data_IF_069493058230
#
_entry.id   IF_069493058230
#
_cell.length_a   1.000
_cell.length_b   1.000
_cell.length_c   1.000
_cell.angle_alpha   90.00
_cell.angle_beta   90.00
_cell.angle_gamma   90.00
#
_symmetry.space_group_name_H-M   'P 1'
#
loop_
_entity.id
_entity.type
_entity.pdbx_description
1 polymer ?
#
# COMPACT_ATOMS: atom_id res chain seq x y z
N UNK A 1 21.77 -6.74 -4.44
CA UNK A 1 20.43 -6.26 -4.36
C UNK A 1 19.81 -7.70 -3.68
N UNK A 2 18.92 -7.81 -2.99
CA UNK A 2 18.20 -8.98 -2.30
C UNK A 2 16.87 -8.69 -3.14
N UNK A 3 16.41 -10.42 -3.12
CA UNK A 3 15.03 -10.79 -3.76
C UNK A 3 14.14 -10.19 -3.35
N UNK A 4 13.13 -9.95 -4.53
CA UNK A 4 11.94 -9.42 -4.26
C UNK A 4 11.24 -11.11 -3.54
N UNK A 5 10.25 -10.80 -2.65
CA UNK A 5 9.11 -12.01 -2.45
C UNK A 5 7.93 -11.54 -2.04
N UNK A 6 6.90 -12.17 -2.71
CA UNK A 6 5.26 -12.12 -2.82
C UNK A 6 4.90 -12.12 -1.67
N UNK A 7 4.29 -11.41 -0.58
CA UNK A 7 3.77 -11.30 0.45
C UNK A 7 2.86 -12.41 0.95
N UNK A 8 2.67 -13.34 -0.35
CA UNK A 8 1.42 -14.61 -0.19
C UNK A 8 0.93 -14.96 1.01
N UNK A 9 -0.64 -14.31 1.14
CA UNK A 9 -1.39 -14.65 2.53
C UNK A 9 -1.09 -13.51 3.54
N UNK A 10 -0.12 -12.59 3.28
CA UNK A 10 -0.33 -11.24 5.02
C UNK A 10 -1.02 -9.80 3.71
N UNK A 11 -1.23 -10.02 2.53
CA UNK A 11 -2.27 -8.90 1.95
C UNK A 11 -3.38 -9.22 2.89
N UNK A 12 -4.12 -9.89 3.87
CA UNK A 12 -5.07 -9.37 5.02
C UNK A 12 -4.37 -9.43 6.17
N UNK A 13 -2.82 -9.22 6.58
CA UNK A 13 -2.59 -9.08 7.84
C UNK A 13 -3.15 -7.62 8.13
N UNK A 14 -3.16 -7.35 9.64
CA UNK A 14 -3.69 -6.17 10.09
C UNK A 14 -2.28 -5.27 9.67
N UNK A 15 -1.24 -5.88 10.08
CA UNK A 15 -0.23 -4.89 10.00
C UNK A 15 -0.08 -4.05 8.35
N UNK A 16 -0.12 -5.04 7.28
CA UNK A 16 -0.30 -4.71 5.85
C UNK A 16 -1.80 -3.55 5.87
N UNK A 17 -2.68 -3.88 6.32
CA UNK A 17 -3.82 -2.83 6.24
C UNK A 17 -3.34 -1.93 6.75
N UNK A 18 -2.73 -1.74 7.96
CA UNK A 18 -2.71 -0.64 9.06
C UNK A 18 -1.82 0.28 8.19
N UNK A 19 -1.04 -0.55 7.60
CA UNK A 19 0.39 0.24 6.81
C UNK A 19 -0.30 0.99 5.12
N UNK A 20 -1.56 0.27 4.55
CA UNK A 20 -2.02 0.69 3.58
C UNK A 20 -2.76 1.92 3.91
N UNK A 21 -3.70 1.97 5.31
CA UNK A 21 -4.76 3.16 5.62
C UNK A 21 -3.45 4.31 5.71
N UNK A 22 -2.47 3.96 6.68
CA UNK A 22 -1.37 5.10 6.58
C UNK A 22 -1.10 5.74 5.63
N UNK A 23 -0.39 4.70 4.58
CA UNK A 23 0.08 5.69 3.21
C UNK A 23 -0.82 6.09 2.62
N UNK A 24 -2.28 5.91 2.46
CA UNK A 24 -3.73 6.71 1.59
C UNK A 24 -3.72 7.82 2.40
N UNK A 25 -3.80 7.52 3.76
CA UNK A 25 -3.82 9.03 4.83
C UNK A 25 -2.72 10.08 4.96
N UNK A 26 -1.20 9.58 5.07
CA UNK A 26 -0.18 10.49 5.11
C UNK A 26 -0.19 10.81 3.32
N UNK A 27 -0.93 10.29 1.95
CA UNK A 27 -0.80 11.15 1.05
C UNK A 27 -1.77 12.43 1.00
N UNK A 28 -3.19 12.06 0.88
CA UNK A 28 -4.62 12.70 1.56
C UNK A 28 -3.77 14.04 2.08
N UNK A 29 -2.89 13.54 3.58
CA UNK A 29 -2.24 14.91 3.87
C UNK A 29 -1.50 16.07 3.40
N UNK A 30 -0.69 15.05 2.66
CA UNK A 30 0.64 16.05 1.96
C UNK A 30 0.08 16.64 0.52
N UNK A 31 -0.79 15.84 -0.08
CA UNK A 31 -1.30 16.11 -1.27
C UNK A 31 -2.83 16.58 -1.76
N UNK A 32 -3.17 17.25 -0.07
CA UNK A 32 -4.32 17.98 0.37
C UNK A 32 -5.66 17.20 -0.47
N UNK A 33 -5.20 15.42 -1.12
CA UNK A 33 -6.71 14.85 -1.50
C UNK A 33 -7.31 13.92 -0.32
N UNK A 34 -8.40 13.49 -1.50
CA UNK A 34 -9.62 12.79 -0.19
C UNK A 34 -9.60 11.55 -0.87
N UNK A 35 -8.22 10.74 -0.42
CA UNK A 35 -8.48 9.14 -1.55
C UNK A 35 -9.30 8.49 -0.23
N UNK A 36 -10.43 7.39 -0.61
CA UNK A 36 -10.66 6.56 0.29
C UNK A 36 -10.02 5.23 0.25
N UNK A 37 -9.11 4.46 1.15
CA UNK A 37 -8.86 3.59 0.97
C UNK A 37 -9.83 2.55 0.91
N UNK A 38 -9.73 1.47 -0.21
CA UNK A 38 -10.91 0.39 -0.45
C UNK A 38 -10.38 -0.77 0.33
N UNK A 39 -9.20 -1.26 -0.42
CA UNK A 39 -8.40 -2.79 -0.46
C UNK A 39 -7.03 -3.29 -0.09
N UNK A 40 -6.31 -3.62 0.28
CA UNK A 40 -4.88 -4.12 -0.70
C UNK A 40 -5.23 -5.15 -1.59
N UNK A 41 -4.94 -4.97 -3.08
CA UNK A 41 -4.37 -5.92 -4.15
C UNK A 41 -3.35 -6.62 -3.83
N UNK A 42 -2.39 -6.56 -3.48
CA UNK A 42 -0.70 -7.00 -3.79
C UNK A 42 -0.28 -6.35 -2.69
N UNK A 43 0.82 -7.10 -1.83
CA UNK A 43 1.66 -7.15 -0.82
C UNK A 43 3.00 -7.52 -1.38
N UNK A 44 4.23 -6.90 -1.82
CA UNK A 44 5.40 -7.49 -1.59
C UNK A 44 6.13 -6.81 -1.23
N UNK A 45 7.43 -8.15 -0.35
CA UNK A 45 8.40 -7.34 0.05
C UNK A 45 9.80 -7.54 -0.18
N UNK A 46 10.62 -6.77 -0.75
CA UNK A 46 11.92 -6.76 -0.74
C UNK A 46 12.65 -6.31 0.44
N UNK A 47 14.14 -7.00 0.43
CA UNK A 47 14.80 -7.33 1.05
C UNK A 47 16.00 -6.48 0.40
N UNK A 48 16.49 -5.39 1.14
CA UNK A 48 17.92 -4.64 0.94
C UNK A 48 18.71 -4.57 1.87
N UNK A 49 19.13 -3.42 2.11
CA UNK A 49 19.96 -2.83 3.45
C UNK A 49 18.91 -2.87 4.43
N UNK A 50 17.78 -3.45 4.19
CA UNK A 50 16.12 -2.84 5.15
C UNK A 50 15.17 -3.37 4.25
N UNK A 51 14.06 -3.82 5.05
CA UNK A 51 12.64 -4.13 4.61
C UNK A 51 12.10 -2.70 3.75
N UNK A 52 12.13 -3.56 2.30
CA UNK A 52 10.97 -2.35 1.71
C UNK A 52 9.77 -3.10 1.54
N UNK A 53 8.40 -2.66 1.89
CA UNK A 53 6.96 -2.87 1.35
C UNK A 53 6.54 -2.09 0.46
N UNK A 54 6.01 -3.10 -0.77
CA UNK A 54 5.23 -2.81 -1.92
C UNK A 54 4.24 -2.82 -1.84
N UNK A 55 3.12 -2.10 -1.37
CA UNK A 55 1.99 -2.30 -1.49
C UNK A 55 1.18 -1.96 -2.64
N UNK A 56 0.14 -2.29 -3.41
CA UNK A 56 -0.84 -2.29 -4.39
C UNK A 56 -2.33 -2.33 -3.77
N UNK A 57 -2.75 -0.58 -3.53
CA UNK A 57 -3.99 -0.24 -2.78
C UNK A 57 -4.89 -0.21 -4.37
N UNK A 58 -6.07 -0.50 -3.90
CA UNK A 58 -7.19 0.06 -4.42
C UNK A 58 -7.76 1.00 -3.90
N UNK A 59 -7.78 2.41 -4.06
CA UNK A 59 -8.75 3.72 -3.52
C UNK A 59 -9.57 4.18 -4.33
N UNK A 60 -10.63 5.01 -3.90
CA UNK A 60 -11.28 5.85 -4.44
C UNK A 60 -11.19 7.30 -4.70
N UNK A 61 -11.75 7.65 -5.30
CA UNK A 61 -11.00 8.93 -5.95
C UNK A 61 -12.20 9.79 -6.07
N UNK A 62 -13.60 10.24 -5.36
CA UNK A 62 -14.64 11.10 -6.29
C UNK A 62 -15.51 10.21 -6.79
N UNK A 63 -15.39 8.90 -5.95
CA UNK A 63 -16.23 7.86 -6.86
C UNK A 63 -15.42 6.89 -8.21
N UNK A 64 -14.68 7.14 -8.56
CA UNK A 64 -13.35 6.66 -9.39
C UNK A 64 -12.89 5.95 -8.73
N UNK A 65 -12.71 4.41 -9.06
CA UNK A 65 -11.74 3.51 -8.18
C UNK A 65 -10.15 3.49 -8.97
N UNK A 66 -9.46 3.64 -8.32
CA UNK A 66 -8.24 4.01 -9.03
C UNK A 66 -7.25 2.70 -8.03
N UNK A 67 -6.15 2.42 -9.13
CA UNK A 67 -4.88 1.55 -8.05
C UNK A 67 -3.55 2.58 -7.88
N UNK A 68 -3.46 2.46 -6.15
CA UNK A 68 -1.80 3.06 -6.24
C UNK A 68 -0.69 1.84 -5.81
N UNK A 69 0.14 1.99 -6.23
CA UNK A 69 1.60 1.62 -5.67
C UNK A 69 2.13 2.32 -4.62
N UNK A 70 2.47 2.28 -3.09
CA UNK A 70 2.91 2.87 -2.08
C UNK A 70 4.10 2.10 -1.72
N UNK A 71 5.29 2.43 -1.79
CA UNK A 71 6.36 1.92 -1.20
C UNK A 71 6.70 2.47 0.05
N UNK A 72 6.86 1.90 1.39
CA UNK A 72 7.21 2.38 2.52
C UNK A 72 8.68 1.40 2.84
#
# INVERSE_FOLDING_TARGET
>A
VGGVSDVKGHENSLQIDDLARFAVDDHNKKANTLLQFKKVVNAKQQVVSGTIYILTLEVEDGGKKKVYEAKI
#
